data_IF_049723206036
#
_entry.id   IF_049723206036
#
_cell.length_a   1.000
_cell.length_b   1.000
_cell.length_c   1.000
_cell.angle_alpha   90.00
_cell.angle_beta   90.00
_cell.angle_gamma   90.00
#
_symmetry.space_group_name_H-M   'P 1'
#
loop_
_entity.id
_entity.type
_entity.pdbx_description
1 polymer ?
#
# COMPACT_ATOMS: atom_id res chain seq x y z
N UNK A 1 2.12 28.35 9.95
CA UNK A 1 1.90 27.12 9.84
C UNK A 1 0.59 26.13 9.05
N UNK A 2 -0.29 26.30 9.48
CA UNK A 2 -1.17 25.90 9.29
C UNK A 2 -1.44 25.51 7.06
N UNK A 3 -0.55 25.96 6.24
CA UNK A 3 -0.63 25.43 4.60
C UNK A 3 0.70 24.37 5.04
N UNK A 4 1.29 23.99 5.95
CA UNK A 4 2.27 23.17 5.72
C UNK A 4 2.04 21.82 6.43
N UNK A 5 0.71 21.52 7.24
CA UNK A 5 0.30 20.39 7.41
C UNK A 5 -1.10 19.38 6.51
N UNK A 6 -1.24 20.78 5.50
CA UNK A 6 -2.12 20.49 4.04
C UNK A 6 -1.21 19.74 3.45
N UNK A 7 0.12 19.85 3.50
CA UNK A 7 0.64 19.13 2.12
C UNK A 7 0.95 17.44 2.80
N UNK A 8 1.41 17.67 4.14
CA UNK A 8 1.91 16.34 4.19
C UNK A 8 1.25 14.90 4.36
N UNK A 9 0.12 15.00 4.70
CA UNK A 9 -1.06 13.95 4.57
C UNK A 9 -0.91 13.23 3.03
N UNK A 10 -1.33 14.39 2.44
CA UNK A 10 -1.21 13.80 0.62
C UNK A 10 0.26 13.67 -0.01
N UNK A 11 1.47 14.29 0.59
CA UNK A 11 2.63 13.97 0.40
C UNK A 11 2.81 12.21 0.52
N UNK A 12 2.46 12.07 1.95
CA UNK A 12 2.52 11.02 2.34
C UNK A 12 1.88 9.49 2.05
N UNK A 13 0.63 9.86 1.47
CA UNK A 13 -0.54 8.96 0.64
C UNK A 13 0.16 8.43 -0.47
N UNK A 14 0.42 10.14 -1.39
CA UNK A 14 1.57 9.60 -2.86
C UNK A 14 2.36 8.47 -2.25
N UNK A 15 3.58 9.16 -1.85
CA UNK A 15 4.99 8.41 -1.36
C UNK A 15 4.12 7.09 -1.54
N UNK A 16 3.09 6.52 -0.35
CA UNK A 16 2.99 5.42 -0.38
C UNK A 16 1.86 4.30 -1.58
N UNK A 17 1.92 5.38 -2.38
CA UNK A 17 1.45 4.92 -3.59
C UNK A 17 2.73 4.52 -4.63
N UNK A 18 3.83 5.42 -4.61
CA UNK A 18 4.79 4.86 -5.53
C UNK A 18 5.11 3.83 -4.84
N UNK A 19 5.37 3.27 -3.46
CA UNK A 19 6.10 2.64 -2.67
C UNK A 19 5.57 1.25 -3.04
N UNK A 20 4.23 0.80 -3.22
CA UNK A 20 3.24 -0.36 -3.53
C UNK A 20 3.41 -0.61 -4.71
N UNK A 21 3.56 0.45 -5.87
CA UNK A 21 3.88 0.32 -6.92
C UNK A 21 5.64 0.07 -7.65
N UNK A 22 6.56 0.21 -6.77
CA UNK A 22 8.01 -0.34 -6.71
C UNK A 22 8.14 -1.30 -6.47
N UNK A 23 6.94 -1.46 -5.19
CA UNK A 23 7.10 -3.18 -4.66
C UNK A 23 6.28 -3.93 -5.44
N UNK A 24 5.50 -3.98 -6.12
CA UNK A 24 4.60 -4.98 -7.22
C UNK A 24 5.73 -4.97 -8.59
N UNK A 25 6.58 -4.39 -8.49
CA UNK A 25 7.33 -4.22 -9.72
C UNK A 25 8.94 -5.21 -8.99
N UNK A 26 9.06 -5.07 -7.98
CA UNK A 26 10.52 -6.20 -7.52
C UNK A 26 10.06 -7.10 -7.27
N UNK A 27 8.68 -7.42 -7.04
CA UNK A 27 8.07 -8.51 -7.20
C UNK A 27 7.61 -9.38 -8.41
N UNK A 28 7.84 -8.58 -9.02
CA UNK A 28 7.39 -8.99 -10.45
C UNK A 28 8.47 -9.68 -10.85
N UNK A 29 9.67 -9.38 -10.63
CA UNK A 29 11.62 -9.56 -11.15
C UNK A 29 11.68 -10.47 -10.14
N UNK A 30 11.25 -10.87 -9.27
CA UNK A 30 11.58 -11.48 -7.79
C UNK A 30 11.36 -13.02 -7.91
N UNK A 31 9.97 -13.37 -9.14
CA UNK A 31 9.35 -14.28 -9.59
C UNK A 31 9.86 -15.24 -10.86
N UNK A 32 10.97 -14.27 -11.32
CA UNK A 32 11.91 -14.33 -12.57
C UNK A 32 12.66 -16.08 -12.31
N UNK A 33 12.48 -16.88 -12.55
CA UNK A 33 13.31 -18.58 -12.31
C UNK A 33 12.39 -18.88 -11.09
N UNK A 34 11.03 -18.63 -10.59
CA UNK A 34 10.27 -19.35 -9.76
C UNK A 34 9.42 -20.93 -10.76
N UNK A 35 9.93 -21.89 -10.15
CA UNK A 35 9.29 -23.26 -10.56
C UNK A 35 7.84 -23.55 -10.84
N UNK A 36 7.14 -23.52 -11.64
CA UNK A 36 5.90 -23.92 -11.69
C UNK A 36 4.99 -24.69 -10.57
N UNK A 37 5.47 -25.64 -10.52
CA UNK A 37 5.42 -26.88 -9.64
C UNK A 37 6.42 -26.93 -8.40
N UNK A 38 6.26 -26.07 -7.24
CA UNK A 38 7.82 -26.44 -6.39
C UNK A 38 7.65 -27.80 -5.62
N UNK A 39 6.72 -28.59 -5.77
CA UNK A 39 6.67 -29.61 -5.13
C UNK A 39 7.41 -31.07 -5.94
N UNK A 40 6.90 -30.92 -7.67
CA UNK A 40 7.13 -31.41 -8.96
C UNK A 40 8.01 -30.72 -9.69
N UNK A 41 9.74 -30.10 -9.56
CA UNK A 41 10.15 -29.40 -10.98
C UNK A 41 10.10 -29.59 -12.16
N UNK A 42 9.70 -30.85 -12.40
CA UNK A 42 9.49 -31.64 -13.71
C UNK A 42 8.45 -31.19 -14.52
N UNK A 43 7.46 -30.50 -13.51
CA UNK A 43 5.75 -30.66 -14.24
C UNK A 43 5.86 -29.15 -14.51
N UNK A 44 5.79 -28.93 -15.76
CA UNK A 44 5.55 -27.60 -16.54
C UNK A 44 4.18 -27.34 -16.98
N UNK A 45 2.89 -27.83 -16.09
CA UNK A 45 2.19 -27.42 -16.50
C UNK A 45 1.42 -26.83 -15.71
N UNK A 46 1.51 -25.66 -15.49
CA UNK A 46 0.37 -25.15 -14.96
C UNK A 46 1.10 -22.98 -14.82
N UNK A 47 -0.09 -22.17 -14.10
CA UNK A 47 1.22 -21.06 -13.60
C UNK A 47 1.34 -21.04 -12.21
N UNK A 48 2.90 -20.63 -12.31
CA UNK A 48 3.25 -20.84 -10.53
C UNK A 48 1.93 -19.95 -9.45
N UNK A 49 1.65 -20.33 -8.71
CA UNK A 49 0.46 -19.56 -7.97
C UNK A 49 0.94 -18.62 -7.25
N UNK A 50 2.55 -18.26 -7.22
CA UNK A 50 2.72 -16.47 -7.15
C UNK A 50 2.63 -15.63 -8.19
N UNK A 51 2.79 -16.21 -9.33
CA UNK A 51 2.42 -15.18 -10.38
C UNK A 51 0.69 -15.23 -10.50
N UNK A 52 0.17 -15.23 -10.13
CA UNK A 52 -1.39 -15.68 -9.31
C UNK A 52 -1.74 -14.07 -9.13
N UNK A 53 -0.82 -14.28 -7.97
CA UNK A 53 -1.04 -12.92 -6.68
C UNK A 53 -0.31 -11.67 -7.16
N UNK A 54 0.92 -12.03 -7.44
CA UNK A 54 1.36 -10.81 -8.74
C UNK A 54 0.63 -9.95 -9.21
N UNK A 55 -0.21 -10.83 -10.12
CA UNK A 55 -1.14 -10.23 -10.73
C UNK A 55 -2.28 -9.36 -10.42
N UNK A 56 -3.23 -10.05 -9.18
CA UNK A 56 -4.17 -9.77 -8.42
C UNK A 56 -3.39 -8.44 -7.92
N UNK A 57 -2.14 -8.56 -6.83
CA UNK A 57 -1.51 -7.70 -6.35
C UNK A 57 -1.49 -6.12 -7.62
N UNK A 58 -1.19 -6.07 -8.51
CA UNK A 58 -1.25 -5.17 -9.69
C UNK A 58 -2.48 -4.61 -9.87
N UNK A 59 -3.10 -5.58 -9.73
CA UNK A 59 -4.73 -5.02 -10.00
C UNK A 59 -5.45 -4.35 -8.85
N UNK A 60 -5.03 -4.89 -7.61
CA UNK A 60 -5.06 -4.26 -6.14
C UNK A 60 -4.53 -2.87 -5.40
N UNK A 61 -3.32 -2.48 -5.88
CA UNK A 61 -2.68 -1.68 -5.85
C UNK A 61 -3.13 -0.68 -7.18
N UNK A 62 -3.89 -0.65 -8.01
CA UNK A 62 -4.40 0.11 -9.19
C UNK A 62 -5.86 0.53 -8.59
N UNK A 63 -6.60 -0.31 -8.25
CA UNK A 63 -7.84 0.03 -7.66
C UNK A 63 -7.57 0.67 -6.32
N UNK A 64 -6.47 0.48 -5.38
CA UNK A 64 -6.46 1.11 -3.98
C UNK A 64 -5.87 2.04 -4.16
N UNK A 65 -5.27 2.94 -4.85
CA UNK A 65 -4.11 3.85 -5.75
C UNK A 65 -5.53 4.33 -5.61
N UNK A 66 -6.73 4.51 -6.81
CA UNK A 66 -7.49 5.37 -7.35
C UNK A 66 -8.26 5.43 -6.26
N UNK A 67 -8.79 4.81 -5.11
CA UNK A 67 -9.84 4.72 -3.99
C UNK A 67 -9.01 5.64 -2.96
N UNK A 68 -7.72 5.37 -2.76
CA UNK A 68 -7.03 6.09 -1.84
C UNK A 68 -6.92 8.01 -2.25
N UNK A 69 -7.02 8.14 -3.38
CA UNK A 69 -6.98 9.30 -4.16
C UNK A 69 -7.96 9.80 -4.27
N UNK A 70 -9.27 9.29 -4.25
CA UNK A 70 -10.63 9.83 -3.97
C UNK A 70 -10.39 10.16 -3.01
N UNK A 71 -10.41 9.26 -1.78
CA UNK A 71 -10.58 9.49 0.01
C UNK A 71 -9.31 11.05 0.21
N UNK A 72 -8.07 11.54 -0.31
CA UNK A 72 -7.87 12.24 -0.49
C UNK A 72 -8.27 13.65 -1.24
N UNK A 73 -9.03 13.36 -2.02
CA UNK A 73 -9.43 14.49 -2.92
C UNK A 73 -10.95 15.14 -1.55
N UNK A 74 -11.65 14.06 -1.35
CA UNK A 74 -12.92 13.97 -0.01
C UNK A 74 -12.45 14.46 1.41
N UNK A 75 -11.12 14.26 2.03
CA UNK A 75 -10.24 15.21 3.06
C UNK A 75 -10.32 16.39 2.74
N UNK A 76 -9.55 16.79 1.45
CA UNK A 76 -9.82 18.54 1.02
C UNK A 76 -10.94 19.07 1.05
N UNK A 77 -12.38 18.46 0.87
CA UNK A 77 -13.31 19.06 0.99
C UNK A 77 -13.87 19.12 2.04
N UNK A 78 -13.72 18.16 2.82
CA UNK A 78 -14.30 17.87 4.37
C UNK A 78 -13.21 18.37 5.08
N UNK A 79 -12.53 19.38 4.72
CA UNK A 79 -11.22 20.26 5.78
C UNK A 79 -12.10 20.54 7.19
N UNK A 80 -13.43 21.44 7.36
CA UNK A 80 -13.82 21.54 8.41
C UNK A 80 -14.82 21.01 9.03
N UNK A 81 -14.97 20.08 8.59
CA UNK A 81 -15.88 19.00 9.44
C UNK A 81 -15.14 18.48 10.47
N UNK A 82 -15.71 17.68 11.62
CA UNK A 82 -15.52 17.10 12.78
C UNK A 82 -14.00 16.11 12.46
N UNK A 83 -13.21 15.87 13.13
CA UNK A 83 -12.21 14.98 13.33
C UNK A 83 -12.70 13.69 12.78
N UNK A 84 -13.30 13.21 14.14
CA UNK A 84 -14.10 11.69 13.63
C UNK A 84 -14.40 11.25 12.37
N UNK A 85 -15.32 12.03 11.26
CA UNK A 85 -15.41 11.80 10.17
C UNK A 85 -14.33 12.09 9.14
N UNK A 86 -14.03 13.09 9.31
CA UNK A 86 -12.37 13.05 8.66
C UNK A 86 -11.68 11.36 8.50
N UNK A 87 -11.53 11.01 10.00
CA UNK A 87 -10.66 9.62 10.00
C UNK A 87 -11.30 8.65 10.10
N UNK A 88 -13.26 8.44 9.96
CA UNK A 88 -13.77 7.56 9.05
C UNK A 88 -13.41 7.22 7.88
N UNK A 89 -13.95 8.82 7.14
CA UNK A 89 -13.38 8.78 5.60
C UNK A 89 -11.77 8.17 4.82
N UNK A 90 -11.39 8.61 5.52
CA UNK A 90 -10.03 8.40 5.60
C UNK A 90 -9.43 6.97 6.07
N UNK A 91 -9.62 5.87 7.13
CA UNK A 91 -9.91 4.63 6.97
C UNK A 91 -10.57 3.72 6.08
N UNK A 92 -11.84 4.09 5.69
CA UNK A 92 -12.50 3.84 4.92
C UNK A 92 -12.11 3.69 3.02
N UNK A 93 -11.38 4.78 2.85
CA UNK A 93 -10.59 4.72 1.26
C UNK A 93 -9.47 4.15 1.35
N UNK A 94 -8.65 3.88 2.68
CA UNK A 94 -7.53 3.32 2.79
C UNK A 94 -7.37 1.54 3.20
N UNK A 95 -8.69 1.18 3.80
CA UNK A 95 -8.82 -0.25 4.31
C UNK A 95 -8.40 -0.60 3.32
N UNK A 96 -8.55 -0.96 1.45
CA UNK A 96 -8.40 -1.35 0.42
C UNK A 96 -6.67 -1.81 0.62
N UNK A 97 -6.55 -0.34 0.59
CA UNK A 97 -5.02 -0.36 0.24
C UNK A 97 -4.03 -0.93 1.30
N UNK A 98 -4.52 -0.73 2.83
CA UNK A 98 -3.75 -1.42 4.01
C UNK A 98 -3.88 -2.67 3.72
N UNK A 99 -5.26 -3.77 3.14
CA UNK A 99 -5.54 -5.02 2.92
C UNK A 99 -4.24 -5.23 1.95
N UNK A 100 -4.13 -4.63 0.80
CA UNK A 100 -3.51 -4.97 -0.19
C UNK A 100 -1.61 -5.31 -0.08
N UNK A 101 -1.71 -4.20 0.74
CA UNK A 101 -0.06 -4.20 1.17
C UNK A 101 0.30 -5.43 2.17
N UNK A 102 -0.41 -5.70 2.85
CA UNK A 102 -0.68 -6.74 4.45
C UNK A 102 -0.51 -8.22 3.39
N UNK A 103 -1.31 -7.94 2.38
CA UNK A 103 -1.22 -9.33 1.46
C UNK A 103 0.08 -9.20 0.47
N UNK A 104 0.61 -8.08 0.36
CA UNK A 104 2.06 -7.77 -0.65
C UNK A 104 3.20 -8.17 0.14
N UNK A 105 2.97 -7.62 1.81
CA UNK A 105 4.03 -8.33 2.91
C UNK A 105 4.08 -9.93 2.80
N UNK A 106 2.74 -10.56 2.65
CA UNK A 106 2.73 -12.28 2.93
C UNK A 106 3.22 -12.60 1.96
N UNK A 107 2.49 -12.09 0.60
CA UNK A 107 2.97 -12.71 -0.95
C UNK A 107 4.57 -12.62 -0.81
N UNK A 108 5.36 -11.67 -0.81
CA UNK A 108 6.86 -11.34 -0.63
C UNK A 108 7.55 -12.51 0.28
N UNK A 109 7.16 -12.49 1.71
CA UNK A 109 7.66 -13.58 2.54
C UNK A 109 7.55 -14.71 1.74
N UNK A 110 6.35 -15.52 2.11
CA UNK A 110 6.37 -16.90 1.67
C UNK A 110 7.14 -17.22 0.37
N UNK A 111 7.00 -16.63 -0.85
CA UNK A 111 7.52 -16.98 -1.87
C UNK A 111 8.83 -16.17 -2.61
N UNK A 112 9.53 -15.04 -2.67
CA UNK A 112 10.26 -14.50 -2.64
C UNK A 112 11.13 -14.01 -1.38
N UNK A 113 11.32 -14.36 -0.76
CA UNK A 113 12.51 -14.10 0.63
C UNK A 113 13.53 -14.19 0.41
N UNK A 114 14.26 -15.31 -0.11
CA UNK A 114 15.51 -15.92 -0.81
C UNK A 114 15.94 -14.91 -1.42
N UNK A 115 14.95 -14.14 -2.35
CA UNK A 115 15.92 -13.37 -2.95
C UNK A 115 16.18 -11.91 -3.28
N UNK A 116 16.95 -11.14 -3.63
CA UNK A 116 17.40 -9.89 -3.05
C UNK A 116 16.00 -8.90 -3.55
N UNK A 117 15.26 -8.98 -4.31
CA UNK A 117 14.21 -8.32 -5.13
C UNK A 117 12.82 -8.22 -4.15
N UNK A 118 12.60 -9.83 -3.72
CA UNK A 118 11.46 -10.34 -2.97
C UNK A 118 11.44 -9.60 -1.71
N UNK A 119 12.85 -9.52 -1.49
CA UNK A 119 13.53 -8.72 -0.01
C UNK A 119 13.10 -7.24 -0.01
N UNK A 120 13.42 -6.40 -0.97
CA UNK A 120 12.73 -5.21 -1.16
C UNK A 120 11.28 -5.01 -1.26
N UNK A 121 10.84 -5.96 -2.24
CA UNK A 121 9.36 -6.41 -2.41
C UNK A 121 8.42 -5.35 -1.18
N UNK A 122 9.25 -6.70 0.07
CA UNK A 122 8.43 -6.68 1.29
C UNK A 122 8.77 -5.26 1.89
N UNK A 123 10.05 -4.68 2.06
CA UNK A 123 10.33 -3.34 2.60
C UNK A 123 9.16 -2.74 1.77
N UNK A 124 9.10 -2.27 1.10
CA UNK A 124 8.45 -1.53 0.34
C UNK A 124 7.07 -1.79 0.59
N UNK A 125 6.32 -2.76 1.07
CA UNK A 125 4.92 -2.84 0.74
C UNK A 125 4.91 -2.45 2.63
N UNK A 126 5.71 -3.13 3.43
CA UNK A 126 6.23 -3.13 5.15
C UNK A 126 5.82 -1.10 5.21
N UNK A 127 6.91 -0.34 4.66
CA UNK A 127 7.01 0.82 4.28
C UNK A 127 5.39 1.68 3.47
N UNK A 128 4.95 1.65 2.96
CA UNK A 128 3.43 1.38 2.41
C UNK A 128 2.68 1.61 3.71
N UNK A 129 2.48 0.68 4.49
CA UNK A 129 1.59 0.33 5.84
C UNK A 129 1.99 1.65 6.75
N UNK A 130 3.25 1.92 6.66
CA UNK A 130 3.59 2.92 7.73
C UNK A 130 3.64 4.48 7.26
N UNK A 131 3.43 4.75 5.97
CA UNK A 131 2.93 5.40 5.01
C UNK A 131 1.87 5.92 5.82
N UNK A 132 0.71 5.00 5.40
CA UNK A 132 -0.43 5.09 5.12
C UNK A 132 -0.90 5.62 6.68
N UNK A 133 -0.17 4.66 7.84
CA UNK A 133 -0.81 4.91 9.27
C UNK A 133 -0.22 6.46 9.46
N UNK A 134 1.06 7.11 8.96
CA UNK A 134 1.12 8.78 9.14
C UNK A 134 0.76 9.62 8.52
N UNK A 135 0.00 9.15 7.24
CA UNK A 135 -1.15 9.94 6.64
C UNK A 135 -2.44 10.47 6.93
N UNK A 136 -2.61 9.41 8.06
CA UNK A 136 -4.16 9.78 8.69
C UNK A 136 -4.31 11.14 9.72
N UNK A 137 -5.43 11.56 9.20
CA UNK A 137 -5.72 12.84 9.70
C UNK A 137 -5.35 13.10 11.37
N UNK A 138 -4.89 14.63 11.47
CA UNK A 138 -3.97 14.61 13.15
C UNK A 138 -5.73 15.33 13.57
N UNK A 139 -5.74 15.29 15.23
CA UNK A 139 -7.09 16.35 15.76
C UNK A 139 -5.59 17.65 15.84
N UNK A 140 -6.77 18.27 15.61
CA UNK A 140 -6.12 19.57 15.77
C UNK A 140 -6.39 19.89 17.44
N UNK A 141 -5.57 19.91 18.01
CA UNK A 141 -5.61 20.40 19.78
C UNK A 141 -5.48 22.28 19.53
N UNK A 142 -6.87 22.43 19.74
CA UNK A 142 -7.08 24.28 19.87
C UNK A 142 -6.28 24.37 20.93
N UNK A 143 -5.13 24.93 20.99
CA UNK A 143 -4.20 25.83 21.79
C UNK A 143 -4.92 27.19 21.88
N UNK A 144 -5.73 26.63 22.99
CA UNK A 144 -6.58 28.06 23.93
C UNK A 144 -5.01 28.27 24.91
N UNK A 145 -4.90 29.47 23.85
CA UNK A 145 -3.86 30.77 24.59
C UNK A 145 -4.67 31.44 24.82
N UNK A 146 -4.54 31.31 26.66
CA UNK A 146 -5.81 32.53 27.17
C UNK A 146 -4.32 33.18 27.73
#
# INVERSE_FOLDING_TARGET
MMGFMKHRGMKLGAAAIVFALMACVFLLFAIDGVPENPGNPSDTSGLPPVAMYVVILFSLVGVSSFLSCLGGVGLIVMRYKAYKLRLFIYALANLVFMLTAILGVLVSGAYTYDTFLGILGLIFYALTLVLLVLAAPKKQESIIRL
#
